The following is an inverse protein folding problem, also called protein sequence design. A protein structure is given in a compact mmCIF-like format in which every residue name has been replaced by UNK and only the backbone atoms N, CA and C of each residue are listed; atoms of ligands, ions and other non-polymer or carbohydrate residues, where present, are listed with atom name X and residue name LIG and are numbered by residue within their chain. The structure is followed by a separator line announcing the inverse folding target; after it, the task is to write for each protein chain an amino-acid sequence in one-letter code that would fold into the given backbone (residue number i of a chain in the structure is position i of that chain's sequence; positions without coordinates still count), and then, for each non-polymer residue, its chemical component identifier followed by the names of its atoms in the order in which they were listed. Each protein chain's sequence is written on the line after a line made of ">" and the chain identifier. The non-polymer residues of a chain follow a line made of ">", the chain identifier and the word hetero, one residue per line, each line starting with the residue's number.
data_IF_924541380689
#
_entry.id   IF_924541380689
#
_cell.length_a   1.000
_cell.length_b   1.000
_cell.length_c   1.000
_cell.angle_alpha   90.00
_cell.angle_beta   90.00
_cell.angle_gamma   90.00
#
_symmetry.space_group_name_H-M   'P 1'
#
loop_
_entity.id
_entity.type
_entity.pdbx_description
1 polymer ?
#
# COMPACT_ATOMS: atom_id res chain seq x y z
N UNK A 1 33.49 -26.72 16.32
CA UNK A 1 32.07 -26.57 17.50
C UNK A 1 30.75 -25.45 16.45
N UNK A 2 30.08 -26.51 16.40
CA UNK A 2 28.54 -26.05 15.62
C UNK A 2 27.92 -25.27 17.01
N UNK A 3 28.07 -24.19 17.17
CA UNK A 3 26.98 -23.36 17.63
C UNK A 3 25.27 -23.48 16.94
N UNK A 4 24.70 -24.29 17.19
CA UNK A 4 23.52 -24.54 17.76
C UNK A 4 22.49 -23.15 18.35
N UNK A 5 22.49 -22.05 17.27
CA UNK A 5 21.76 -21.19 18.03
C UNK A 5 20.06 -21.78 18.04
N UNK A 6 20.01 -22.35 19.26
CA UNK A 6 18.45 -22.49 19.15
C UNK A 6 18.11 -21.22 19.15
N UNK A 7 16.62 -20.61 18.44
CA UNK A 7 15.99 -19.43 18.20
C UNK A 7 14.70 -20.15 19.57
N UNK A 8 15.01 -19.36 20.47
CA UNK A 8 14.13 -19.55 22.21
C UNK A 8 13.33 -18.53 21.45
N UNK A 9 12.35 -19.97 20.90
CA UNK A 9 10.96 -19.00 20.68
C UNK A 9 9.74 -18.71 21.75
N UNK A 10 9.78 -17.56 22.09
CA UNK A 10 8.92 -16.76 23.23
C UNK A 10 7.78 -17.89 23.41
N UNK A 11 7.10 -18.42 25.14
CA UNK A 11 6.24 -18.34 25.40
C UNK A 11 4.98 -18.00 24.63
N UNK A 12 4.96 -16.65 24.75
CA UNK A 12 4.03 -15.73 24.09
C UNK A 12 3.32 -15.70 22.74
N UNK A 13 4.86 -16.00 22.00
CA UNK A 13 4.26 -16.08 20.75
C UNK A 13 3.60 -17.56 19.98
N UNK A 14 3.93 -18.37 20.87
CA UNK A 14 3.29 -19.98 20.47
C UNK A 14 2.17 -19.47 20.43
N UNK A 15 1.03 -18.78 21.96
CA UNK A 15 -0.08 -18.48 21.90
C UNK A 15 -0.62 -17.77 21.39
N UNK A 16 0.03 -16.78 20.37
CA UNK A 16 -0.32 -16.01 19.54
C UNK A 16 -0.41 -16.49 18.38
N UNK A 17 0.62 -17.75 17.97
CA UNK A 17 0.24 -18.53 16.47
C UNK A 17 -1.07 -19.39 16.19
N UNK A 18 -0.74 -19.72 17.87
CA UNK A 18 -2.65 -20.77 17.76
C UNK A 18 -3.60 -20.23 17.37
N UNK A 19 -3.72 -19.15 18.29
CA UNK A 19 -4.79 -18.34 18.24
C UNK A 19 -5.20 -17.69 16.97
N UNK A 20 -3.86 -17.28 16.10
CA UNK A 20 -4.61 -16.85 14.65
C UNK A 20 -4.24 -17.52 13.45
N UNK A 21 -3.86 -19.26 14.29
CA UNK A 21 -3.54 -20.37 12.77
C UNK A 21 -2.58 -20.17 12.21
N UNK A 22 -1.22 -19.51 12.63
CA UNK A 22 0.18 -19.19 12.40
C UNK A 22 1.06 -20.56 12.84
N UNK A 23 1.51 -20.85 12.20
CA UNK A 23 2.74 -21.33 13.14
C UNK A 23 3.73 -20.81 13.49
N UNK A 24 4.35 -20.58 14.91
CA UNK A 24 5.53 -20.05 15.15
C UNK A 24 6.40 -19.33 14.24
N UNK A 25 7.09 -20.09 13.42
CA UNK A 25 7.69 -19.89 12.20
C UNK A 25 7.13 -18.17 11.53
N UNK A 26 6.20 -18.52 10.96
CA UNK A 26 5.18 -17.21 10.68
C UNK A 26 5.40 -16.13 11.21
N UNK A 27 4.99 -16.36 12.58
CA UNK A 27 4.83 -15.16 13.76
C UNK A 27 6.12 -14.17 13.75
N UNK A 28 6.82 -14.88 13.84
CA UNK A 28 8.31 -14.26 13.61
C UNK A 28 8.49 -13.87 12.36
N UNK A 29 8.57 -14.10 11.63
CA UNK A 29 8.58 -13.28 10.16
C UNK A 29 7.57 -12.29 10.17
N UNK A 30 6.36 -12.52 10.86
CA UNK A 30 5.79 -11.35 11.01
C UNK A 30 5.92 -10.18 11.37
N UNK A 31 7.02 -10.62 12.73
CA UNK A 31 7.03 -9.74 14.29
C UNK A 31 8.55 -9.22 13.69
N UNK A 32 9.12 -9.62 12.51
CA UNK A 32 10.55 -9.21 12.57
C UNK A 32 10.02 -8.35 10.62
N UNK A 33 9.37 -8.32 10.24
CA UNK A 33 9.42 -7.55 9.12
C UNK A 33 8.50 -6.83 9.37
N UNK A 34 6.58 -6.93 8.78
CA UNK A 34 6.10 -6.07 8.77
C UNK A 34 4.91 -5.65 9.80
N UNK A 35 5.51 -6.38 10.96
CA UNK A 35 5.25 -5.47 12.75
C UNK A 35 6.48 -5.30 13.45
N UNK A 36 7.72 -4.65 12.86
CA UNK A 36 8.71 -4.94 13.29
C UNK A 36 8.41 -3.55 14.67
N UNK A 37 9.32 -3.94 16.14
CA UNK A 37 9.16 -3.71 17.00
C UNK A 37 7.62 -3.67 18.27
N UNK A 38 6.60 -4.27 17.63
CA UNK A 38 5.29 -4.80 18.30
C UNK A 38 5.37 -5.50 19.51
N UNK A 39 5.00 -5.23 20.16
CA UNK A 39 4.73 -5.71 22.10
C UNK A 39 3.90 -7.36 21.35
N UNK A 40 3.73 -8.13 22.53
CA UNK A 40 3.09 -9.59 21.88
C UNK A 40 1.66 -8.79 22.03
N UNK A 41 1.01 -7.81 22.63
CA UNK A 41 -0.27 -7.42 22.73
C UNK A 41 -0.93 -6.46 21.57
N UNK A 42 0.32 -5.68 20.92
CA UNK A 42 0.19 -4.76 19.69
C UNK A 42 0.30 -5.70 18.63
N UNK A 43 1.01 -6.60 17.78
CA UNK A 43 1.53 -8.03 17.23
C UNK A 43 -0.29 -8.87 17.14
N UNK A 44 -0.85 -9.11 18.35
CA UNK A 44 -2.21 -10.02 18.24
C UNK A 44 -3.35 -9.07 17.97
N UNK A 45 -3.13 -7.18 18.54
CA UNK A 45 -4.18 -6.23 17.60
C UNK A 45 -3.61 -6.47 15.97
N UNK A 46 -2.73 -6.61 15.85
CA UNK A 46 -2.02 -6.41 14.25
C UNK A 46 -3.01 -7.70 13.36
N UNK A 47 -2.95 -8.61 13.91
CA UNK A 47 -3.28 -10.13 13.58
C UNK A 47 -4.97 -9.89 13.05
N UNK A 48 -5.75 -9.78 14.27
CA UNK A 48 -6.80 -9.27 14.73
C UNK A 48 -7.29 -8.34 13.08
N UNK A 49 -6.45 -7.36 13.03
CA UNK A 49 -7.06 -6.17 11.82
C UNK A 49 -6.99 -7.15 10.62
N UNK A 50 -5.55 -7.69 10.24
CA UNK A 50 -5.65 -7.94 9.05
C UNK A 50 -6.38 -9.47 8.60
N UNK A 51 -6.87 -10.30 10.04
CA UNK A 51 -8.18 -11.01 9.95
C UNK A 51 -9.37 -10.69 9.28
N UNK A 52 -9.35 -9.70 10.27
CA UNK A 52 -11.00 -8.42 10.21
C UNK A 52 -11.02 -7.64 8.53
N UNK A 53 -10.00 -7.31 7.60
CA UNK A 53 -9.89 -6.75 7.14
C UNK A 53 -9.24 -7.75 5.54
N UNK A 54 -9.36 -8.93 6.05
CA UNK A 54 -9.08 -10.04 5.21
C UNK A 54 -7.84 -9.59 3.94
N UNK A 55 -6.99 -8.92 4.73
CA UNK A 55 -5.48 -8.82 4.06
C UNK A 55 -4.21 -9.58 4.52
N UNK A 56 -3.48 -9.97 3.44
CA UNK A 56 -2.13 -11.25 3.96
C UNK A 56 -0.73 -10.10 4.51
N UNK A 57 -0.69 -10.19 5.54
CA UNK A 57 0.68 -9.32 5.90
C UNK A 57 2.25 -10.00 5.30
N UNK A 58 1.74 -11.36 4.89
CA UNK A 58 3.39 -11.94 4.44
C UNK A 58 3.67 -11.48 2.76
N UNK A 59 2.98 -11.23 2.28
CA UNK A 59 2.76 -10.44 0.77
C UNK A 59 2.33 -8.98 0.80
N UNK A 60 2.77 -8.18 2.27
CA UNK A 60 2.62 -6.85 2.06
C UNK A 60 1.20 -6.01 1.71
N UNK A 61 0.48 -6.77 1.68
CA UNK A 61 -0.61 -5.89 1.66
C UNK A 61 -1.06 -5.04 2.67
N UNK A 62 -0.94 -5.06 3.77
CA UNK A 62 -1.19 -4.71 5.12
C UNK A 62 0.34 -4.73 6.08
N UNK A 63 0.79 -3.49 7.09
CA UNK A 63 1.73 -3.39 8.06
C UNK A 63 1.74 -2.65 8.96
N UNK A 64 2.33 -2.78 10.44
CA UNK A 64 2.28 -1.62 11.10
C UNK A 64 4.05 -1.33 11.66
N UNK A 65 3.88 0.04 12.22
CA UNK A 65 4.83 0.51 12.84
C UNK A 65 4.42 1.59 13.67
N UNK A 66 5.83 1.72 14.78
CA UNK A 66 5.95 2.14 15.56
C UNK A 66 5.82 4.42 15.38
N UNK A 67 5.30 4.88 15.46
CA UNK A 67 5.25 6.52 15.37
C UNK A 67 6.86 7.12 16.60
N UNK A 68 7.59 8.10 16.63
CA UNK A 68 7.86 8.65 17.36
C UNK A 68 7.54 8.72 18.95
N UNK A 69 5.96 8.25 18.63
CA UNK A 69 5.34 8.60 20.52
C UNK A 69 5.51 7.07 20.75
N UNK A 70 5.14 6.04 20.18
CA UNK A 70 5.48 4.67 20.56
C UNK A 70 3.65 4.37 20.13
N UNK A 71 2.92 5.26 19.77
CA UNK A 71 1.77 4.72 18.90
C UNK A 71 1.80 3.53 17.74
N UNK A 72 1.10 2.97 17.87
CA UNK A 72 1.27 1.53 16.81
C UNK A 72 0.01 2.10 15.82
N UNK A 73 0.99 2.39 14.37
CA UNK A 73 -0.32 3.01 13.13
C UNK A 73 0.03 1.54 12.27
N UNK A 74 -1.39 1.32 11.97
CA UNK A 74 -1.66 0.32 10.89
C UNK A 74 -1.90 0.79 9.72
N UNK A 75 -0.98 0.04 8.66
CA UNK A 75 -1.51 0.94 7.10
C UNK A 75 -1.71 -0.77 6.16
N UNK A 76 -2.54 -0.33 5.76
CA UNK A 76 -2.73 -1.07 4.05
C UNK A 76 -2.28 -0.16 3.09
N UNK A 77 -1.83 -0.90 2.06
CA UNK A 77 -0.71 -0.66 0.75
C UNK A 77 -1.72 -0.45 -0.23
N UNK A 78 -1.29 -0.32 -1.25
CA UNK A 78 -1.76 -0.03 -2.52
C UNK A 78 -1.97 -0.91 -3.01
N UNK A 79 -1.30 -2.53 -2.71
CA UNK A 79 -1.62 -3.52 -3.31
C UNK A 79 -2.72 -4.23 -2.29
N UNK A 80 -2.66 -4.04 -1.05
CA UNK A 80 -3.64 -4.45 -0.18
C UNK A 80 -5.39 -3.91 -0.67
N UNK A 81 -5.30 -2.59 -0.67
CA UNK A 81 -6.37 -1.76 -1.73
C UNK A 81 -6.83 -2.84 -2.77
N UNK A 82 -5.90 -2.92 -3.67
CA UNK A 82 -5.89 -3.56 -4.71
C UNK A 82 -6.67 -5.07 -5.00
N UNK A 83 -5.97 -5.84 -4.07
CA UNK A 83 -6.43 -6.76 -3.40
C UNK A 83 -7.94 -7.16 -3.07
N UNK A 84 -7.94 -5.89 -2.28
CA UNK A 84 -9.65 -5.78 -1.72
C UNK A 84 -10.49 -5.58 -2.64
N UNK A 85 -10.22 -4.92 -3.38
CA UNK A 85 -11.02 -4.11 -4.68
C UNK A 85 -11.78 -5.33 -5.99
N UNK A 86 -10.17 -6.28 -6.16
CA UNK A 86 -10.14 -7.42 -7.24
C UNK A 86 -11.06 -8.38 -6.78
N UNK A 87 -11.56 -8.57 -5.32
CA UNK A 87 -12.62 -9.42 -4.83
C UNK A 87 -13.88 -8.88 -5.34
N UNK A 88 -14.00 -7.50 -5.01
CA UNK A 88 -15.29 -6.76 -5.57
C UNK A 88 -16.15 -7.44 -6.93
N UNK A 89 -17.06 -7.73 -7.10
CA UNK A 89 -17.56 -8.03 -8.04
C UNK A 89 -17.63 -7.04 -9.26
N UNK A 90 -17.93 -5.73 -8.70
CA UNK A 90 -18.29 -4.50 -9.19
C UNK A 90 -16.75 -3.91 -9.92
N UNK A 91 -15.63 -4.71 -9.40
CA UNK A 91 -14.44 -3.97 -9.95
C UNK A 91 -13.91 -4.62 -11.56
N UNK A 92 -13.64 -3.30 -12.69
CA UNK A 92 -13.03 -3.67 -13.72
C UNK A 92 -12.17 -3.01 -13.94
N UNK A 93 -10.79 -2.88 -13.37
CA UNK A 93 -9.80 -2.49 -13.25
C UNK A 93 -9.47 -1.42 -12.85
N UNK A 94 -8.21 -0.60 -12.81
CA UNK A 94 -7.47 0.02 -12.99
C UNK A 94 -6.80 0.85 -13.88
N UNK A 95 -6.39 1.79 -14.13
CA UNK A 95 -5.25 2.65 -14.65
C UNK A 95 -4.30 3.69 -14.28
N UNK A 96 -3.42 3.85 -13.98
CA UNK A 96 -2.88 5.26 -13.92
C UNK A 96 -1.71 5.82 -14.67
N UNK A 97 -1.04 6.88 -14.57
CA UNK A 97 -0.38 7.15 -15.26
C UNK A 97 0.59 8.66 -14.51
N UNK A 98 1.41 8.91 -14.46
CA UNK A 98 2.39 10.38 -14.14
C UNK A 98 1.81 11.02 -15.31
N UNK A 99 1.88 12.44 -14.68
CA UNK A 99 1.83 13.61 -15.40
C UNK A 99 2.95 14.71 -15.53
N UNK A 100 3.51 14.70 -16.90
CA UNK A 100 4.94 15.90 -16.59
C UNK A 100 4.71 17.21 -17.23
N UNK A 101 5.43 18.28 -17.14
CA UNK A 101 5.35 19.51 -17.42
C UNK A 101 5.33 19.99 -19.01
N UNK A 102 5.45 18.85 -19.68
CA UNK A 102 4.77 19.04 -21.42
C UNK A 102 4.10 17.97 -21.98
N UNK A 103 3.60 17.34 -21.11
CA UNK A 103 2.48 16.23 -21.14
C UNK A 103 1.39 17.44 -21.72
N UNK A 104 0.31 17.36 -22.34
CA UNK A 104 -1.02 17.43 -22.63
C UNK A 104 -1.74 16.71 -21.62
N UNK A 105 -2.32 17.65 -20.86
CA UNK A 105 -3.47 17.20 -19.96
C UNK A 105 -4.59 18.04 -19.17
N UNK A 106 -5.45 17.44 -19.20
CA UNK A 106 -6.72 18.35 -18.44
C UNK A 106 -7.87 17.16 -17.81
N UNK A 107 -8.26 17.59 -16.77
CA UNK A 107 -8.85 16.85 -15.78
C UNK A 107 -10.44 17.36 -15.97
N UNK A 108 -11.58 17.02 -15.85
CA UNK A 108 -13.00 17.18 -15.43
C UNK A 108 -13.15 16.73 -14.23
N UNK A 109 -13.28 16.77 -13.46
CA UNK A 109 -13.72 16.05 -12.08
C UNK A 109 -15.28 16.03 -12.28
N UNK A 110 -15.96 17.55 -12.74
CA UNK A 110 -17.45 17.21 -12.81
C UNK A 110 -18.11 16.12 -13.64
N UNK A 111 -17.00 15.65 -14.95
CA UNK A 111 -17.55 15.25 -15.80
C UNK A 111 -16.79 13.77 -15.91
N UNK A 112 -15.92 12.94 -15.04
CA UNK A 112 -15.58 11.74 -14.73
C UNK A 112 -14.23 11.59 -15.96
N UNK A 113 -13.47 13.27 -16.45
CA UNK A 113 -13.08 12.80 -17.49
C UNK A 113 -11.35 13.41 -17.58
N UNK A 114 -10.69 12.41 -18.05
CA UNK A 114 -9.20 12.60 -18.41
C UNK A 114 -9.21 12.75 -19.82
N UNK A 115 -8.28 14.00 -20.15
CA UNK A 115 -7.41 13.57 -21.37
C UNK A 115 -6.04 13.86 -21.12
N UNK A 116 -5.24 12.93 -21.72
CA UNK A 116 -3.79 13.26 -21.44
C UNK A 116 -3.00 12.20 -22.60
N UNK A 117 -2.11 13.13 -23.20
CA UNK A 117 -1.65 12.75 -24.51
C UNK A 117 -0.36 13.37 -24.37
N UNK A 118 1.17 12.79 -24.76
CA UNK A 118 2.56 12.85 -24.63
C UNK A 118 3.17 11.95 -26.36
N UNK A 119 3.96 12.78 -26.06
CA UNK A 119 4.82 12.04 -27.28
C UNK A 119 6.05 11.01 -26.35
N UNK A 120 6.97 10.88 -27.12
CA UNK A 120 7.85 10.03 -26.59
C UNK A 120 8.95 10.80 -26.40
N UNK A 121 9.22 12.35 -27.07
CA UNK A 121 10.03 12.97 -26.73
C UNK A 121 10.37 13.68 -24.95
N UNK A 122 11.39 14.35 -24.71
CA UNK A 122 11.42 15.02 -23.42
C UNK A 122 9.94 15.28 -22.63
N UNK A 123 9.44 14.83 -21.70
CA UNK A 123 8.38 15.54 -21.32
C UNK A 123 8.29 15.72 -19.89
N UNK A 124 9.27 16.40 -19.56
CA UNK A 124 9.98 17.65 -18.22
C UNK A 124 9.81 16.78 -16.87
N UNK A 125 9.55 17.65 -16.14
CA UNK A 125 9.57 17.27 -14.89
C UNK A 125 8.10 16.70 -14.28
N UNK A 126 8.00 15.77 -13.60
CA UNK A 126 6.80 15.01 -12.87
C UNK A 126 6.17 16.26 -11.73
N UNK A 127 4.64 16.57 -12.61
CA UNK A 127 3.96 17.07 -11.82
C UNK A 127 3.04 16.87 -10.69
N UNK A 128 3.06 15.73 -11.37
CA UNK A 128 1.64 14.38 -10.19
C UNK A 128 1.46 13.02 -10.82
N UNK A 129 0.49 12.66 -10.70
CA UNK A 129 -0.15 10.98 -11.25
C UNK A 129 -1.66 11.64 -10.95
N UNK A 130 -2.28 10.44 -11.99
CA UNK A 130 -3.88 10.25 -11.84
C UNK A 130 -3.88 8.92 -11.87
N UNK A 131 -5.10 8.41 -11.37
CA UNK A 131 -5.88 6.95 -10.77
C UNK A 131 -6.97 6.97 -11.72
N UNK A 132 -7.73 6.03 -12.62
CA UNK A 132 -9.06 5.60 -13.05
C UNK A 132 -9.44 4.48 -12.29
N UNK A 133 -10.22 4.21 -11.21
CA UNK A 133 -10.74 3.02 -10.85
C UNK A 133 -11.89 2.60 -11.33
N UNK A 134 -12.29 1.99 -12.49
CA UNK A 134 -13.06 1.49 -13.37
C UNK A 134 -14.40 0.49 -12.59
N UNK A 135 -15.43 1.08 -12.68
CA UNK A 135 -16.90 -0.37 -12.19
C UNK A 135 -17.53 -0.36 -13.35
N UNK A 136 -18.21 -1.98 -13.34
CA UNK A 136 -19.08 -2.31 -14.05
C UNK A 136 -20.52 -2.50 -14.16
N UNK A 137 -20.65 -0.99 -13.11
CA UNK A 137 -21.97 -1.14 -12.69
C UNK A 137 -22.32 0.36 -11.91
N UNK A 138 -21.05 1.45 -12.74
CA UNK A 138 -20.83 2.67 -11.92
C UNK A 138 -19.71 3.18 -12.56
N UNK A 139 -20.25 4.65 -12.39
CA UNK A 139 -19.13 5.44 -12.66
C UNK A 139 -17.78 5.49 -12.49
N UNK A 140 -16.61 5.88 -12.96
CA UNK A 140 -15.21 5.53 -12.88
C UNK A 140 -15.19 6.43 -11.76
N UNK A 141 -14.20 6.13 -10.76
CA UNK A 141 -13.69 6.67 -10.03
C UNK A 141 -11.61 7.45 -10.17
N UNK A 142 -11.76 8.77 -10.41
CA UNK A 142 -10.79 9.75 -10.48
C UNK A 142 -10.14 10.74 -9.59
N UNK A 143 -9.00 10.13 -9.54
CA UNK A 143 -8.39 10.39 -8.10
C UNK A 143 -6.66 11.38 -9.10
N UNK A 144 -6.46 12.58 -8.66
CA UNK A 144 -5.58 12.77 -9.01
C UNK A 144 -4.20 13.43 -7.60
N UNK A 145 -2.89 13.36 -7.83
CA UNK A 145 -2.20 13.45 -7.04
C UNK A 145 -0.85 14.32 -6.70
N UNK A 146 -0.91 15.26 -6.38
CA UNK A 146 0.13 16.92 -6.99
C UNK A 146 1.21 15.88 -6.19
N UNK A 147 2.65 16.21 -7.06
CA UNK A 147 3.50 15.13 -7.19
C UNK A 147 4.33 16.57 -5.82
N UNK A 148 4.48 18.02 -5.97
CA UNK A 148 5.09 18.71 -4.77
C UNK A 148 4.62 18.43 -3.54
N UNK A 149 3.40 17.88 -2.75
CA UNK A 149 2.97 17.56 -1.71
C UNK A 149 3.02 16.38 -0.76
N UNK A 150 3.26 15.21 -2.05
CA UNK A 150 3.78 13.61 -1.53
C UNK A 150 5.46 13.32 -1.81
N UNK A 151 6.16 14.19 -2.66
CA UNK A 151 7.49 13.84 -2.72
C UNK A 151 8.11 13.95 -1.20
N UNK A 152 9.23 12.95 -1.38
CA UNK A 152 9.87 13.29 0.30
C UNK A 152 11.06 13.37 0.04
N UNK A 153 11.56 13.26 -0.92
CA UNK A 153 12.82 13.61 -1.84
C UNK A 153 14.16 11.96 -1.62
N UNK A 154 13.22 11.20 -1.23
CA UNK A 154 14.76 10.30 -0.41
C UNK A 154 14.07 8.64 -0.51
N UNK A 155 14.66 7.89 -0.67
CA UNK A 155 14.57 6.37 -0.39
C UNK A 155 14.00 6.10 -2.25
N UNK A 156 12.87 5.30 -2.54
CA UNK A 156 12.08 5.25 -3.31
C UNK A 156 11.51 6.29 -4.27
N UNK A 157 11.34 7.45 -3.58
CA UNK A 157 10.55 8.88 -3.97
C UNK A 157 11.94 9.24 -5.17
N UNK A 158 13.01 9.12 -4.25
CA UNK A 158 14.14 9.63 -4.86
C UNK A 158 14.46 8.64 -6.80
N UNK A 159 14.75 7.53 -6.30
CA UNK A 159 15.31 6.47 -7.05
C UNK A 159 14.38 6.37 -8.41
N UNK A 160 12.30 5.77 -7.90
CA UNK A 160 11.58 5.89 -9.02
C UNK A 160 10.03 7.01 -8.52
N UNK A 161 10.19 8.30 -8.38
CA UNK A 161 9.59 9.20 -8.33
C UNK A 161 8.08 8.80 -8.98
N UNK A 162 8.33 8.76 -10.12
CA UNK A 162 7.18 8.23 -11.27
C UNK A 162 6.12 7.20 -10.33
N UNK A 163 7.03 6.59 -10.40
CA UNK A 163 6.21 4.54 -9.23
C UNK A 163 5.85 5.14 -8.20
N UNK A 164 6.13 6.22 -7.37
CA UNK A 164 5.59 6.72 -6.10
C UNK A 164 4.47 7.44 -6.47
N UNK A 165 4.50 8.42 -6.95
CA UNK A 165 3.34 9.24 -6.89
C UNK A 165 2.04 8.78 -8.03
N UNK A 166 2.32 7.32 -8.55
CA UNK A 166 1.41 6.74 -9.29
C UNK A 166 0.51 5.75 -8.12
N UNK A 167 1.89 5.26 -7.20
CA UNK A 167 0.99 4.66 -6.11
C UNK A 167 -0.02 4.85 -5.13
N UNK A 168 0.62 6.60 -5.03
CA UNK A 168 -0.65 7.88 -3.85
C UNK A 168 -2.01 7.64 -4.84
N UNK A 169 -1.84 8.07 -6.25
CA UNK A 169 -2.88 8.49 -6.72
C UNK A 169 -3.78 7.02 -6.97
N UNK A 170 -3.20 6.36 -6.99
CA UNK A 170 -4.10 4.46 -7.05
C UNK A 170 -4.60 4.53 -6.06
N UNK A 171 -3.60 4.25 -4.54
CA UNK A 171 -4.11 4.48 -3.21
C UNK A 171 -5.82 5.45 -3.21
N UNK A 172 -5.46 6.06 -3.17
CA UNK A 172 -6.72 7.40 -3.45
C UNK A 172 -7.92 7.04 -4.16
N UNK A 173 -7.63 6.32 -5.01
CA UNK A 173 -8.68 5.54 -6.10
C UNK A 173 -9.80 4.42 -5.81
N UNK A 174 -8.89 3.74 -5.24
CA UNK A 174 -9.00 2.22 -4.86
C UNK A 174 -9.74 2.69 -3.39
N UNK A 175 -10.13 3.66 -2.38
CA UNK A 175 -10.41 3.99 -0.80
C UNK A 175 -11.98 4.15 -1.44
N UNK A 176 -12.14 4.91 -2.51
CA UNK A 176 -13.78 5.51 -2.77
C UNK A 176 -14.21 4.15 -3.43
#
# INVERSE_FOLDING_TARGET
>A
MEQNSEITVSKTNIKIADAFGYSNAEVQVISSTVAKGTTPMELSYFLNVCKSVDLNPFIKEIWCYKDNRDNLLIFAGRDGFLAKAQKSTSFNGIRSSEVCTNDEFSMDIANNKITHTFGIKERGAIVGAYAIVFRKDGEPTIEYADFKFYNKGYNAWKSHPAEMIKKVAETHALKK
#
